data_IF_210174663796
#
_entry.id   IF_210174663796
#
_cell.length_a   1.000
_cell.length_b   1.000
_cell.length_c   1.000
_cell.angle_alpha   90.00
_cell.angle_beta   90.00
_cell.angle_gamma   90.00
#
_symmetry.space_group_name_H-M   'P 1'
#
loop_
_entity.id
_entity.type
_entity.pdbx_description
1 polymer ?
#
# COMPACT_ATOMS: atom_id res chain seq x y z
N UNK A 1 -37.50 -0.15 6.68
CA UNK A 1 -37.39 -0.53 5.76
C UNK A 1 -36.18 -1.57 5.81
N UNK A 2 -36.93 -3.44 5.96
CA UNK A 2 -35.93 -4.25 5.55
C UNK A 2 -35.56 -4.55 4.95
N UNK A 3 -34.09 -4.22 4.69
CA UNK A 3 -33.10 -4.71 3.64
C UNK A 3 -32.98 -6.60 3.92
N UNK A 4 -33.79 -7.26 2.43
CA UNK A 4 -33.81 -8.55 2.67
C UNK A 4 -32.31 -8.49 1.75
N UNK A 5 -30.93 -9.19 1.69
CA UNK A 5 -30.24 -9.65 1.20
C UNK A 5 -30.49 -10.94 0.34
N UNK A 6 -31.26 -11.14 -0.40
CA UNK A 6 -31.51 -12.23 -1.49
C UNK A 6 -30.19 -12.51 -3.19
N UNK A 7 -29.49 -13.44 -3.06
CA UNK A 7 -28.62 -13.88 -4.00
C UNK A 7 -29.32 -13.23 -5.41
N UNK A 8 -28.75 -12.68 -5.99
CA UNK A 8 -29.26 -12.62 -7.55
C UNK A 8 -29.26 -14.81 -8.36
N UNK A 9 -30.07 -14.83 -9.01
CA UNK A 9 -30.05 -15.87 -9.61
C UNK A 9 -30.38 -15.55 -10.77
N UNK A 10 -29.44 -15.72 -11.74
CA UNK A 10 -29.40 -16.19 -13.12
C UNK A 10 -29.40 -17.25 -13.71
N UNK A 11 -30.15 -17.70 -14.92
CA UNK A 11 -30.50 -19.50 -15.33
C UNK A 11 -29.47 -18.92 -17.00
N UNK A 12 -28.52 -19.90 -17.32
CA UNK A 12 -27.72 -19.83 -18.83
C UNK A 12 -28.87 -20.72 -19.56
N UNK A 13 -30.08 -20.75 -19.24
CA UNK A 13 -31.15 -21.65 -19.46
C UNK A 13 -32.46 -20.86 -20.29
N UNK A 14 -32.33 -19.60 -19.80
CA UNK A 14 -33.11 -17.90 -19.54
C UNK A 14 -32.53 -17.68 -20.92
N UNK A 15 -33.87 -17.40 -21.89
CA UNK A 15 -33.53 -16.25 -23.03
C UNK A 15 -33.65 -15.08 -22.94
N UNK A 16 -33.11 -14.46 -21.62
CA UNK A 16 -32.86 -13.45 -21.28
C UNK A 16 -31.46 -13.83 -19.95
N UNK A 17 -30.80 -14.41 -20.26
CA UNK A 17 -29.79 -14.90 -19.45
C UNK A 17 -28.35 -13.86 -20.19
N UNK A 18 -28.02 -13.65 -21.36
CA UNK A 18 -27.51 -12.47 -22.09
C UNK A 18 -27.56 -11.04 -21.86
N UNK A 19 -28.70 -10.59 -21.59
CA UNK A 19 -28.96 -9.28 -20.98
C UNK A 19 -28.88 -9.30 -19.61
N UNK A 20 -29.35 -10.23 -18.81
CA UNK A 20 -29.41 -9.96 -17.55
C UNK A 20 -27.76 -10.49 -16.94
N UNK A 21 -27.13 -10.62 -17.44
CA UNK A 21 -25.55 -11.47 -17.24
C UNK A 21 -24.90 -9.95 -17.46
N UNK A 22 -24.79 -9.40 -18.61
CA UNK A 22 -24.12 -8.26 -19.22
C UNK A 22 -24.97 -7.14 -17.92
N UNK A 23 -25.85 -6.97 -17.40
CA UNK A 23 -26.27 -6.09 -16.56
C UNK A 23 -25.89 -6.52 -15.62
N UNK A 24 -25.60 -7.42 -15.28
CA UNK A 24 -25.00 -7.69 -14.05
C UNK A 24 -23.37 -7.49 -13.43
N UNK A 25 -22.51 -8.03 -14.79
CA UNK A 25 -20.90 -7.20 -15.55
C UNK A 25 -21.21 -6.05 -15.34
N UNK A 26 -22.06 -5.29 -15.82
CA UNK A 26 -22.41 -3.90 -15.57
C UNK A 26 -21.38 -3.28 -14.55
N UNK A 27 -20.55 -2.99 -14.64
CA UNK A 27 -19.83 -2.21 -13.76
C UNK A 27 -19.76 -0.78 -13.90
N UNK A 28 -20.92 0.29 -12.91
CA UNK A 28 -20.39 1.40 -13.69
C UNK A 28 -19.38 2.42 -13.15
N UNK A 29 -18.04 2.62 -13.45
CA UNK A 29 -17.74 3.21 -13.13
C UNK A 29 -17.62 4.73 -13.27
N UNK A 30 -18.82 5.38 -12.50
CA UNK A 30 -19.28 6.45 -12.35
C UNK A 30 -18.34 7.52 -11.28
N UNK A 31 -17.40 7.86 -12.36
CA UNK A 31 -16.13 9.21 -11.15
C UNK A 31 -17.11 10.26 -10.90
N UNK A 32 -17.58 10.53 -9.30
CA UNK A 32 -17.86 11.14 -8.86
C UNK A 32 -17.12 12.69 -9.04
N UNK A 33 -17.32 13.88 -9.82
CA UNK A 33 -16.54 14.43 -9.80
C UNK A 33 -16.15 15.45 -8.66
N UNK A 34 -17.13 15.84 -8.02
CA UNK A 34 -17.01 16.32 -6.66
C UNK A 34 -15.62 15.41 -5.33
N UNK A 35 -15.80 14.24 -5.89
CA UNK A 35 -14.20 13.65 -5.09
C UNK A 35 -13.41 13.72 -6.16
N UNK A 36 -13.13 14.41 -7.44
CA UNK A 36 -12.16 13.96 -8.13
C UNK A 36 -11.47 15.66 -7.72
N UNK A 37 -12.71 16.66 -7.39
CA UNK A 37 -12.15 18.17 -7.29
C UNK A 37 -11.32 17.92 -5.92
N UNK A 38 -11.74 17.76 -5.07
CA UNK A 38 -11.59 17.21 -3.67
C UNK A 38 -10.20 16.92 -3.45
N UNK A 39 -10.12 15.80 -4.00
CA UNK A 39 -8.88 15.36 -4.29
C UNK A 39 -7.82 16.22 -4.80
N UNK A 40 -8.36 16.84 -5.79
CA UNK A 40 -7.22 17.44 -6.47
C UNK A 40 -6.72 18.81 -5.61
N UNK A 41 -7.41 18.85 -5.68
CA UNK A 41 -7.54 20.31 -4.07
C UNK A 41 -6.62 19.88 -2.51
N UNK A 42 -6.66 18.50 -2.61
CA UNK A 42 -5.58 18.42 -1.43
C UNK A 42 -4.25 17.79 -1.99
N UNK A 43 -4.35 17.85 -3.19
CA UNK A 43 -3.09 17.11 -3.93
C UNK A 43 -2.37 18.54 -3.51
N UNK A 44 -2.82 19.38 -4.57
CA UNK A 44 -2.24 21.12 -4.82
C UNK A 44 -1.73 21.78 -3.75
N UNK A 45 -2.45 21.60 -2.52
CA UNK A 45 -2.38 21.97 -1.56
C UNK A 45 -1.57 21.30 -0.76
N UNK A 46 -0.77 20.02 -0.72
CA UNK A 46 -0.17 19.28 0.01
C UNK A 46 1.60 19.58 -1.04
N UNK A 47 1.34 19.68 -2.30
CA UNK A 47 2.50 20.26 -2.70
C UNK A 47 2.59 21.78 -2.80
N UNK A 48 2.04 22.48 -2.32
CA UNK A 48 2.22 23.79 -2.18
C UNK A 48 2.15 24.36 -0.81
N UNK A 49 1.81 23.31 0.39
CA UNK A 49 2.15 23.79 1.81
C UNK A 49 3.07 22.71 2.77
N UNK A 50 3.18 21.57 2.21
CA UNK A 50 4.09 20.68 2.65
C UNK A 50 3.40 19.66 3.82
N UNK A 51 3.73 19.35 5.09
CA UNK A 51 3.99 19.03 6.00
C UNK A 51 2.46 19.60 6.76
N UNK A 52 2.73 21.29 7.10
CA UNK A 52 1.49 22.01 7.39
C UNK A 52 0.22 21.62 6.48
N UNK A 53 -0.14 21.15 5.38
CA UNK A 53 -1.75 20.92 4.81
C UNK A 53 -1.42 19.32 5.13
N UNK A 54 -0.26 18.22 5.20
CA UNK A 54 -0.70 17.26 5.49
C UNK A 54 -1.21 17.05 6.77
N UNK A 55 -0.26 17.77 8.11
CA UNK A 55 -1.14 17.65 9.76
C UNK A 55 -2.47 18.39 9.54
N UNK A 56 -3.07 19.40 8.91
CA UNK A 56 -4.03 19.71 8.92
C UNK A 56 -5.08 18.86 8.25
N UNK A 57 -4.58 17.89 7.09
CA UNK A 57 -5.66 17.15 6.55
C UNK A 57 -6.24 15.83 7.12
N UNK A 58 -4.77 15.38 8.48
CA UNK A 58 -4.35 13.98 9.29
C UNK A 58 -5.77 15.02 10.77
N UNK A 59 -5.51 16.06 11.00
CA UNK A 59 -6.24 16.36 12.15
C UNK A 59 -7.86 16.38 11.60
N UNK A 60 -8.14 16.95 10.71
CA UNK A 60 -9.45 16.55 9.87
C UNK A 60 -10.14 15.35 9.41
N UNK A 61 -9.22 14.34 9.07
CA UNK A 61 -9.98 13.26 8.46
C UNK A 61 -9.30 12.03 9.19
N UNK A 62 -8.76 12.18 10.06
CA UNK A 62 -8.16 11.05 11.20
C UNK A 62 -8.62 11.59 12.34
N UNK A 63 -8.51 12.92 12.77
CA UNK A 63 -9.13 13.52 14.13
C UNK A 63 -8.10 13.19 15.18
N UNK A 64 -6.83 13.04 14.75
CA UNK A 64 -5.51 13.00 15.52
C UNK A 64 -5.00 14.31 15.07
N UNK A 65 -5.13 15.11 16.07
CA UNK A 65 -3.29 15.91 16.65
C UNK A 65 -2.50 15.81 16.90
N UNK A 66 -1.35 16.43 15.64
CA UNK A 66 0.11 16.13 15.99
C UNK A 66 0.71 17.25 15.92
N UNK A 67 2.16 17.43 16.66
CA UNK A 67 2.59 19.28 17.16
C UNK A 67 3.26 18.94 15.67
N UNK A 68 4.01 17.84 14.94
CA UNK A 68 4.58 17.92 13.81
C UNK A 68 4.84 16.58 12.86
N UNK A 69 5.39 16.84 11.70
CA UNK A 69 5.16 14.94 10.75
C UNK A 69 6.31 13.99 11.57
N UNK A 70 6.91 14.66 12.16
CA UNK A 70 7.88 13.88 12.78
C UNK A 70 6.91 12.97 14.14
N UNK A 71 6.16 13.63 14.56
CA UNK A 71 5.28 13.06 15.92
C UNK A 71 4.46 12.11 14.96
N UNK A 72 3.97 12.17 13.72
CA UNK A 72 3.73 10.93 13.05
C UNK A 72 4.49 9.69 12.22
N UNK A 73 5.63 9.87 12.55
CA UNK A 73 6.97 8.97 11.76
C UNK A 73 6.34 8.18 13.08
N UNK A 74 6.83 6.21 12.55
CA UNK A 74 7.20 5.25 13.47
C UNK A 74 8.23 4.87 13.41
N UNK A 75 9.22 4.47 14.67
CA UNK A 75 10.53 4.69 14.57
C UNK A 75 10.54 2.73 14.64
N UNK A 76 11.50 2.20 13.91
CA UNK A 76 11.68 0.73 13.54
C UNK A 76 12.04 0.13 15.25
N UNK A 77 11.94 0.79 16.47
CA UNK A 77 11.58 0.35 17.95
C UNK A 77 10.62 0.38 17.89
N UNK A 78 9.46 1.13 17.56
CA UNK A 78 8.47 1.20 17.28
C UNK A 78 7.45 -0.04 17.07
N UNK A 79 7.89 -0.15 15.86
CA UNK A 79 7.68 -1.39 14.58
C UNK A 79 8.38 -2.70 15.40
N UNK A 80 9.61 -2.65 15.87
CA UNK A 80 9.74 -4.18 16.51
C UNK A 80 8.89 -3.82 18.41
N UNK A 81 8.63 -3.46 18.81
CA UNK A 81 8.14 -3.66 19.93
C UNK A 81 6.78 -4.02 20.05
N UNK A 82 5.73 -3.57 18.80
CA UNK A 82 5.03 -4.34 17.66
C UNK A 82 4.91 -5.70 17.87
N UNK A 83 5.81 -5.87 17.21
CA UNK A 83 6.26 -7.26 16.86
C UNK A 83 6.06 -8.22 18.10
N UNK A 84 6.94 -7.79 19.03
CA UNK A 84 7.18 -8.55 20.03
C UNK A 84 5.98 -8.60 21.38
N UNK A 85 4.92 -7.58 20.81
CA UNK A 85 4.05 -7.66 21.62
C UNK A 85 2.71 -8.43 21.17
N UNK A 86 2.85 -8.94 19.93
CA UNK A 86 1.93 -10.12 19.63
C UNK A 86 2.07 -11.43 20.26
N UNK A 87 0.84 -12.18 20.67
CA UNK A 87 1.16 -13.29 20.53
C UNK A 87 2.40 -14.58 19.32
N UNK A 88 2.94 -15.49 20.15
CA UNK A 88 3.67 -16.59 19.50
C UNK A 88 3.28 -16.98 18.13
N UNK A 89 1.98 -17.30 18.19
CA UNK A 89 1.52 -18.13 16.98
C UNK A 89 1.49 -17.09 15.88
N UNK A 90 0.87 -15.74 15.98
CA UNK A 90 0.62 -14.71 15.30
C UNK A 90 2.34 -14.35 14.65
N UNK A 91 3.26 -14.07 15.40
CA UNK A 91 4.62 -14.11 15.34
C UNK A 91 5.21 -14.84 13.91
N UNK A 92 5.01 -16.42 14.64
CA UNK A 92 5.28 -17.20 13.72
C UNK A 92 4.61 -17.76 12.27
N UNK A 93 3.15 -17.12 12.37
CA UNK A 93 2.74 -16.74 11.08
C UNK A 93 3.33 -16.20 10.03
N UNK A 94 2.98 -14.57 10.68
CA UNK A 94 3.87 -13.62 9.75
C UNK A 94 5.31 -14.01 9.28
N UNK A 95 6.37 -14.43 10.19
CA UNK A 95 7.40 -14.85 9.40
C UNK A 95 7.53 -16.07 8.48
N UNK A 96 6.74 -16.90 8.95
CA UNK A 96 6.23 -17.78 7.44
C UNK A 96 5.43 -17.55 6.21
N UNK A 97 4.83 -16.37 6.62
CA UNK A 97 3.87 -15.89 5.21
C UNK A 97 5.23 -15.08 4.72
N UNK A 98 5.95 -14.40 5.34
CA UNK A 98 6.89 -13.22 4.60
C UNK A 98 7.72 -14.52 3.99
N UNK A 99 8.76 -15.35 4.87
CA UNK A 99 9.06 -16.08 4.15
C UNK A 99 9.22 -16.65 2.75
N UNK A 100 7.54 -17.53 2.58
CA UNK A 100 6.60 -17.79 1.48
C UNK A 100 6.88 -16.81 0.45
N UNK A 101 6.17 -15.58 0.55
CA UNK A 101 6.75 -14.66 -0.26
C UNK A 101 7.91 -14.07 -0.69
N UNK A 102 8.83 -14.13 0.18
CA UNK A 102 10.30 -13.60 -0.48
C UNK A 102 10.58 -14.75 -1.17
N UNK A 103 10.53 -15.74 -1.29
CA UNK A 103 11.33 -17.17 -1.65
C UNK A 103 10.32 -16.91 -3.30
N UNK A 104 9.23 -16.68 -3.31
CA UNK A 104 8.44 -17.00 -4.35
C UNK A 104 9.21 -15.53 -5.13
N UNK A 105 9.33 -14.41 -4.64
CA UNK A 105 9.76 -13.36 -5.72
C UNK A 105 10.94 -13.35 -5.66
N UNK A 106 11.95 -13.94 -5.46
CA UNK A 106 13.29 -14.22 -5.19
C UNK A 106 13.46 -15.19 -6.63
N UNK A 107 12.38 -16.09 -6.94
CA UNK A 107 12.54 -16.98 -7.35
C UNK A 107 12.22 -16.05 -9.01
N UNK A 108 10.83 -15.35 -9.12
CA UNK A 108 10.27 -14.67 -9.60
C UNK A 108 11.40 -13.40 -10.84
N UNK A 109 12.58 -12.94 -9.39
CA UNK A 109 13.70 -12.22 -9.83
C UNK A 109 14.60 -13.03 -11.00
N UNK A 110 15.36 -13.97 -10.16
CA UNK A 110 15.74 -14.96 -10.68
C UNK A 110 15.31 -15.22 -12.21
N UNK A 111 14.38 -15.73 -12.74
CA UNK A 111 13.50 -16.28 -13.91
C UNK A 111 13.33 -14.88 -14.54
N UNK A 112 13.20 -13.65 -14.52
CA UNK A 112 12.89 -12.80 -15.40
C UNK A 112 13.48 -11.13 -15.17
N UNK A 113 13.87 -11.22 -13.84
CA UNK A 113 14.04 -9.57 -13.07
C UNK A 113 15.43 -9.22 -13.11
N UNK A 114 16.21 -9.96 -14.07
CA UNK A 114 18.12 -10.05 -13.71
C UNK A 114 18.29 -9.40 -15.32
N UNK A 115 19.47 -8.37 -14.97
CA UNK A 115 20.06 -7.94 -16.04
C UNK A 115 20.98 -8.89 -16.89
N UNK A 116 20.33 -8.89 -17.97
CA UNK A 116 21.21 -9.64 -18.99
C UNK A 116 21.75 -9.05 -20.08
N UNK A 117 23.17 -9.42 -20.80
CA UNK A 117 23.80 -9.08 -22.33
C UNK A 117 24.50 -10.31 -22.88
N UNK A 118 23.97 -9.87 -24.37
CA UNK A 118 24.59 -11.62 -25.61
C UNK A 118 24.85 -10.58 -26.03
N UNK A 119 25.64 -11.34 -27.46
CA UNK A 119 26.43 -10.69 -28.89
C UNK A 119 25.32 -11.90 -29.52
N UNK A 120 25.31 -10.78 -30.43
CA UNK A 120 24.24 -11.58 -31.85
C UNK A 120 25.89 -12.23 -32.55
N UNK A 121 25.01 -12.68 -33.84
CA UNK A 121 25.84 -13.28 -34.88
C UNK A 121 26.59 -12.41 -35.61
N UNK A 122 26.62 -11.18 -35.22
CA UNK A 122 27.67 -10.00 -36.14
C UNK A 122 28.85 -9.16 -35.02
N UNK A 123 28.36 -9.90 -33.93
CA UNK A 123 29.10 -9.68 -33.08
C UNK A 123 29.19 -7.89 -31.79
N UNK A 124 27.42 -7.50 -32.26
CA UNK A 124 26.92 -6.36 -31.43
C UNK A 124 26.63 -6.71 -30.19
N UNK A 125 26.73 -6.01 -29.25
CA UNK A 125 26.46 -5.98 -27.72
C UNK A 125 24.94 -6.04 -27.36
N UNK A 126 23.99 -6.45 -27.41
CA UNK A 126 22.52 -6.27 -26.92
C UNK A 126 22.68 -6.78 -25.64
N UNK A 127 21.27 -6.24 -25.09
CA UNK A 127 21.06 -6.71 -23.16
C UNK A 127 19.72 -5.80 -22.80
N UNK A 128 19.31 -5.95 -22.00
CA UNK A 128 18.68 -5.82 -21.08
C UNK A 128 19.22 -4.94 -19.34
N UNK A 129 19.03 -3.67 -19.02
CA UNK A 129 19.60 -3.65 -17.49
C UNK A 129 18.31 -3.73 -17.13
N UNK A 130 18.34 -4.05 -15.92
CA UNK A 130 17.15 -4.03 -14.57
C UNK A 130 18.06 -3.44 -13.77
N UNK A 131 17.00 -2.30 -13.17
CA UNK A 131 17.13 -1.98 -11.64
C UNK A 131 15.96 -1.47 -10.96
N UNK A 132 16.20 -1.91 -9.47
CA UNK A 132 15.38 -1.38 -8.59
C UNK A 132 14.81 0.53 -8.85
N UNK A 133 13.47 0.39 -8.43
CA UNK A 133 13.38 2.18 -7.89
C UNK A 133 14.11 2.14 -6.85
N UNK A 134 15.08 3.22 -6.91
CA UNK A 134 15.13 3.83 -5.54
C UNK A 134 14.39 3.95 -4.19
N UNK A 135 13.08 4.77 -4.02
CA UNK A 135 11.97 4.21 -3.18
C UNK A 135 10.86 3.99 -3.79
N UNK A 136 9.90 3.72 -2.66
CA UNK A 136 8.67 3.38 -3.56
C UNK A 136 7.50 3.53 -1.81
N UNK A 137 7.01 4.15 -1.67
CA UNK A 137 5.89 4.33 -1.13
C UNK A 137 4.53 3.22 -1.15
N UNK A 138 4.21 2.44 0.31
CA UNK A 138 3.38 1.85 0.34
C UNK A 138 2.18 2.18 1.01
N UNK A 139 0.50 2.20 0.55
CA UNK A 139 0.07 2.79 1.09
C UNK A 139 -1.28 1.32 1.83
N UNK A 140 -1.39 1.38 3.20
CA UNK A 140 -1.70 0.53 3.78
C UNK A 140 -2.93 0.70 4.47
N UNK A 141 -4.26 0.83 4.18
CA UNK A 141 -5.37 1.05 5.14
C UNK A 141 -5.47 0.96 6.65
N UNK A 142 -5.68 1.88 7.00
CA UNK A 142 -6.52 2.08 8.49
C UNK A 142 -7.64 1.28 8.71
N UNK A 143 -7.37 1.46 10.69
CA UNK A 143 -8.68 0.87 10.92
C UNK A 143 -9.30 -0.51 10.87
N UNK A 144 -10.36 -0.82 10.86
CA UNK A 144 -10.78 -2.37 10.93
C UNK A 144 -10.50 -2.71 9.34
N UNK A 145 -10.15 -2.38 8.36
CA UNK A 145 -9.35 -3.38 6.77
C UNK A 145 -8.21 -2.88 6.74
N UNK A 146 -7.18 -3.07 8.35
CA UNK A 146 -5.54 -3.17 8.45
C UNK A 146 -5.25 -4.61 8.68
N UNK A 147 -4.93 -4.76 7.10
CA UNK A 147 -4.28 -6.27 7.11
C UNK A 147 -3.13 -6.30 6.89
N UNK A 148 -2.05 -6.96 7.79
CA UNK A 148 -0.69 -7.30 7.73
C UNK A 148 -0.10 -7.95 6.71
N UNK A 149 -0.99 -8.92 5.73
CA UNK A 149 -0.71 -9.04 4.68
C UNK A 149 -0.21 -8.27 3.69
N UNK A 150 -1.56 -6.79 3.55
CA UNK A 150 -1.41 -6.09 2.38
C UNK A 150 0.26 -5.67 2.30
N UNK A 151 0.98 -5.28 3.98
CA UNK A 151 2.23 -5.29 4.38
C UNK A 151 2.96 -6.02 3.61
N UNK A 152 2.99 -6.90 3.80
CA UNK A 152 3.79 -8.30 3.39
C UNK A 152 4.05 -8.59 2.01
N UNK A 153 2.89 -8.36 1.38
CA UNK A 153 2.66 -8.74 -0.24
C UNK A 153 3.05 -7.16 -1.05
N UNK A 154 3.27 -6.04 -0.79
CA UNK A 154 3.96 -4.59 -1.01
C UNK A 154 5.12 -4.73 -0.74
N UNK A 155 5.47 -4.67 0.83
CA UNK A 155 7.23 -4.44 1.35
C UNK A 155 7.95 -5.51 0.54
N UNK A 156 7.56 -6.45 0.85
CA UNK A 156 8.93 -7.63 0.48
C UNK A 156 8.90 -8.10 -0.88
N UNK A 157 8.13 -8.08 -1.94
CA UNK A 157 8.81 -7.88 -3.76
C UNK A 157 9.78 -6.80 -3.76
N UNK A 158 9.38 -5.23 -3.00
CA UNK A 158 10.26 -3.90 -2.78
C UNK A 158 11.40 -4.33 -2.71
N UNK A 159 12.00 -5.13 -1.47
CA UNK A 159 12.85 -5.59 -1.17
C UNK A 159 14.05 -6.47 -2.14
N UNK A 160 13.27 -7.22 -2.39
CA UNK A 160 13.49 -8.47 -3.25
C UNK A 160 13.80 -7.64 -4.83
N UNK A 161 13.25 -6.86 -5.24
CA UNK A 161 13.66 -6.19 -6.30
C UNK A 161 15.12 -5.38 -6.30
N UNK A 162 15.04 -5.04 -4.66
CA UNK A 162 16.22 -3.60 -4.07
C UNK A 162 16.14 -2.64 -3.85
N UNK A 163 15.06 -2.15 -3.76
CA UNK A 163 14.78 -0.73 -3.68
C UNK A 163 15.47 -0.31 -2.63
N UNK A 164 15.94 0.81 -2.12
CA UNK A 164 16.74 1.31 -1.03
C UNK A 164 15.55 1.69 0.00
N UNK A 165 14.90 2.21 -0.11
CA UNK A 165 13.39 3.35 0.87
C UNK A 165 12.10 2.78 0.69
N UNK A 166 11.75 2.14 1.35
CA UNK A 166 10.36 1.20 1.24
C UNK A 166 9.35 2.25 2.42
N UNK A 167 8.97 3.01 2.50
CA UNK A 167 8.13 4.18 2.67
C UNK A 167 6.33 3.87 3.52
N UNK A 168 6.15 3.22 4.45
CA UNK A 168 5.02 3.03 4.32
C UNK A 168 4.07 4.31 5.03
N UNK A 169 2.82 3.96 4.31
CA UNK A 169 1.61 5.28 4.96
C UNK A 169 0.81 4.64 5.26
N UNK A 170 0.22 4.21 6.85
CA UNK A 170 -1.15 4.15 7.41
C UNK A 170 -1.80 5.08 8.15
N UNK A 171 -3.20 5.37 8.07
CA UNK A 171 -4.29 6.27 8.72
C UNK A 171 -3.91 5.59 10.12
N UNK A 172 -4.08 6.85 11.12
CA UNK A 172 -4.70 6.00 12.76
C UNK A 172 -5.63 6.97 13.27
N UNK A 173 -7.08 6.54 12.41
CA UNK A 173 -7.99 7.39 12.88
C UNK A 173 -8.11 7.21 14.28
N UNK A 174 -7.89 8.49 14.83
CA UNK A 174 -7.94 9.07 16.61
C UNK A 174 -6.56 8.24 17.17
N UNK A 175 -5.74 7.73 16.43
CA UNK A 175 -4.82 7.33 17.56
C UNK A 175 -4.57 5.89 16.86
N UNK A 176 -5.54 5.04 16.31
CA UNK A 176 -5.62 3.72 17.01
C UNK A 176 -4.54 3.01 15.94
N UNK A 177 -3.60 2.07 16.77
CA UNK A 177 -2.79 1.75 16.14
C UNK A 177 -2.68 0.28 15.70
N UNK A 178 -2.79 -0.19 14.46
CA UNK A 178 -3.13 -1.97 14.77
C UNK A 178 -1.89 -2.57 14.72
N UNK A 179 -1.41 -3.18 16.13
CA UNK A 179 -0.10 -4.13 16.20
C UNK A 179 0.41 -4.65 15.18
N UNK A 180 -0.68 -5.93 14.66
CA UNK A 180 -0.34 -7.17 13.77
C UNK A 180 0.19 -6.21 12.15
N UNK A 181 -0.29 -5.08 11.83
CA UNK A 181 -0.05 -3.93 10.70
C UNK A 181 1.76 -4.01 10.71
N UNK A 182 1.91 -2.94 11.81
CA UNK A 182 3.49 -2.41 12.59
C UNK A 182 4.06 -3.62 12.80
N UNK A 183 3.94 -4.88 13.37
CA UNK A 183 4.29 -6.31 13.27
C UNK A 183 4.91 -6.73 12.06
N UNK A 184 3.90 -6.83 11.30
CA UNK A 184 4.24 -6.97 9.36
C UNK A 184 5.47 -5.71 9.09
N UNK A 185 5.00 -4.33 9.03
CA UNK A 185 5.81 -3.58 8.88
C UNK A 185 7.44 -3.96 9.32
N UNK A 186 7.81 -3.89 10.26
CA UNK A 186 8.60 -4.67 10.71
C UNK A 186 9.71 -5.82 10.51
N UNK A 187 8.56 -7.53 10.24
CA UNK A 187 8.76 -8.17 9.29
C UNK A 187 9.74 -8.19 7.83
N UNK A 188 8.47 -7.27 7.37
CA UNK A 188 8.72 -6.90 6.46
C UNK A 188 9.48 -5.61 5.44
N UNK A 189 10.48 -5.58 6.38
CA UNK A 189 11.39 -4.40 6.78
C UNK A 189 11.09 -3.12 6.06
N UNK A 190 10.20 -2.69 6.52
CA UNK A 190 9.86 -1.26 5.65
C UNK A 190 10.86 -0.56 6.64
N UNK A 191 11.22 0.52 5.85
CA UNK A 191 12.35 1.70 6.30
C UNK A 191 11.70 2.57 7.18
N UNK A 192 10.57 3.47 6.54
CA UNK A 192 9.97 4.65 7.49
C UNK A 192 8.37 3.99 7.23
N UNK A 193 7.83 4.57 8.03
CA UNK A 193 6.43 4.51 8.32
C UNK A 193 5.31 5.52 9.13
N UNK A 194 4.64 6.26 8.14
CA UNK A 194 3.89 7.33 8.89
C UNK A 194 2.42 7.04 8.97
N UNK A 195 2.42 7.72 10.28
CA UNK A 195 0.60 7.45 10.85
C UNK A 195 -0.56 8.53 9.58
N UNK A 196 -0.62 8.63 8.81
CA UNK A 196 -1.01 9.20 7.61
C UNK A 196 -1.91 8.64 6.75
N UNK A 197 -2.69 9.07 6.09
CA UNK A 197 -3.89 8.62 4.75
C UNK A 197 -4.07 9.55 4.22
N UNK A 198 -5.24 8.93 3.03
CA UNK A 198 -6.07 9.76 2.04
C UNK A 198 -5.07 10.27 1.06
N UNK A 199 -5.61 11.04 0.46
CA UNK A 199 -5.15 12.00 -0.48
C UNK A 199 -4.25 12.47 -0.17
N UNK A 200 -3.78 13.12 0.57
CA UNK A 200 -2.85 14.16 1.75
C UNK A 200 -1.78 13.12 1.65
N UNK A 201 -1.63 11.86 2.01
CA UNK A 201 -0.55 10.75 1.86
C UNK A 201 0.17 10.64 0.64
N UNK A 202 -0.98 10.24 -0.23
CA UNK A 202 -0.48 10.10 -1.74
C UNK A 202 -0.14 11.25 -2.06
N UNK A 203 -0.36 12.66 -1.76
CA UNK A 203 0.24 14.07 -2.25
C UNK A 203 1.59 13.96 -2.17
N UNK A 204 2.17 13.74 -0.41
CA UNK A 204 3.21 13.41 0.02
C UNK A 204 4.10 12.75 -0.02
N UNK A 205 3.78 11.23 -0.67
CA UNK A 205 4.81 10.50 -1.54
C UNK A 205 5.23 10.69 -2.63
N UNK A 206 4.26 11.58 -3.50
CA UNK A 206 3.92 11.66 -4.74
C UNK A 206 5.01 12.79 -5.24
N UNK A 207 4.72 14.03 -4.13
CA UNK A 207 5.72 14.93 -4.34
C UNK A 207 6.63 15.42 -3.54
N UNK A 208 7.07 14.87 -2.24
CA UNK A 208 8.05 14.90 -1.35
C UNK A 208 7.08 15.98 -0.49
N UNK A 209 7.64 15.98 0.97
CA UNK A 209 7.41 17.08 1.58
C UNK A 209 8.83 17.40 2.37
N UNK A 210 8.26 18.68 3.27
CA UNK A 210 10.24 18.75 4.55
C UNK A 210 10.08 17.17 4.84
N UNK A 211 9.68 16.36 5.21
CA UNK A 211 9.51 15.21 6.26
C UNK A 211 9.66 14.00 5.27
N UNK A 212 8.46 13.79 4.55
CA UNK A 212 7.91 12.58 3.60
C UNK A 212 8.82 12.97 2.33
#
# INVERSE_FOLDING_TARGET
MNLVASPARISTASSTFEAEFQARLHWSAATDAAIEHRVADILADVQKRGDAAVLDYTARFDGLDAASMSALELNQAELKAAFEAIPAAQSDALQAAAQRVRNYHEAQKKANGESRSYRDEHGSLLGQKVTPLDRVGIYVPGGKAAYPSSVLMNAIPAHVAGVGEIIMVVPTPKGEKNALVLAAAYVAGVTRAFTIGGAQAVAALAYGTQTV
#
